data_IF_396718384216
#
_entry.id   IF_396718384216
#
_cell.length_a   1.000
_cell.length_b   1.000
_cell.length_c   1.000
_cell.angle_alpha   90.00
_cell.angle_beta   90.00
_cell.angle_gamma   90.00
#
_symmetry.space_group_name_H-M   'P 1'
#
loop_
_entity.id
_entity.type
_entity.pdbx_description
1 polymer ?
#
# COMPACT_ATOMS: atom_id res chain seq x y z
N UNK A 1 -11.38 -10.36 -0.18
CA UNK A 1 -10.98 -11.42 0.08
C UNK A 1 -9.23 -11.96 0.41
N UNK A 2 -8.61 -12.88 0.91
CA UNK A 2 -7.45 -12.98 0.65
C UNK A 2 -6.89 -13.59 -0.80
N UNK A 3 -5.97 -13.75 -0.89
CA UNK A 3 -5.57 -14.03 -2.57
C UNK A 3 -5.37 -15.32 -2.31
N UNK A 4 -5.14 -16.08 -1.66
CA UNK A 4 -5.49 -17.81 -1.67
C UNK A 4 -6.85 -18.30 -1.95
N UNK A 5 -8.13 -17.58 -1.57
CA UNK A 5 -9.23 -18.06 -1.97
C UNK A 5 -9.69 -17.69 -3.29
N UNK A 6 -9.34 -16.84 -3.63
CA UNK A 6 -9.32 -16.26 -5.61
C UNK A 6 -9.09 -17.60 -5.80
N UNK A 7 -10.21 -18.43 -6.87
CA UNK A 7 -9.81 -18.99 -7.77
C UNK A 7 -8.80 -18.35 -9.56
N UNK A 8 -8.53 -19.33 -9.86
CA UNK A 8 -7.08 -18.88 -10.92
C UNK A 8 -8.02 -17.39 -11.88
N UNK A 9 -9.37 -17.82 -12.36
CA UNK A 9 -9.98 -16.75 -13.04
C UNK A 9 -10.26 -15.69 -12.07
N UNK A 10 -10.67 -15.65 -11.44
CA UNK A 10 -10.54 -14.56 -10.46
C UNK A 10 -9.44 -13.76 -10.22
N UNK A 11 -8.20 -14.14 -10.32
CA UNK A 11 -6.75 -13.84 -9.88
C UNK A 11 -6.27 -13.21 -11.12
N UNK A 12 -6.47 -13.61 -12.24
CA UNK A 12 -6.26 -13.46 -13.53
C UNK A 12 -7.15 -12.09 -14.03
N UNK A 13 -8.48 -11.90 -13.65
CA UNK A 13 -9.47 -10.91 -14.14
C UNK A 13 -9.27 -9.51 -13.28
N UNK A 14 -8.81 -9.70 -11.74
CA UNK A 14 -7.98 -8.52 -11.19
C UNK A 14 -6.84 -8.31 -11.63
N UNK A 15 -5.41 -9.28 -11.93
CA UNK A 15 -4.37 -8.49 -12.41
C UNK A 15 -4.04 -7.92 -14.15
N UNK A 16 -5.56 -8.50 -15.03
CA UNK A 16 -5.88 -7.93 -16.25
C UNK A 16 -6.32 -6.71 -16.13
N UNK A 17 -6.99 -6.55 -15.30
CA UNK A 17 -7.18 -4.78 -14.78
C UNK A 17 -6.57 -3.87 -14.33
N UNK A 18 -5.20 -4.57 -13.38
CA UNK A 18 -4.63 -3.98 -13.36
C UNK A 18 -3.55 -3.42 -14.13
N UNK A 19 -2.84 -4.26 -15.51
CA UNK A 19 -2.42 -4.24 -17.02
C UNK A 19 -3.16 -3.21 -17.60
N UNK A 20 -4.64 -3.46 -17.31
CA UNK A 20 -4.99 -2.26 -18.51
C UNK A 20 -4.87 -0.95 -17.22
N UNK A 21 -4.86 -0.60 -16.29
CA UNK A 21 -4.82 0.41 -15.74
C UNK A 21 -3.55 1.13 -16.30
N UNK A 22 -2.70 0.19 -16.50
CA UNK A 22 -0.95 1.07 -17.08
C UNK A 22 -1.46 1.59 -18.97
N UNK A 23 -2.65 1.54 -19.16
CA UNK A 23 -2.95 1.46 -20.44
C UNK A 23 -3.37 3.10 -20.46
N UNK A 24 -4.33 3.36 -19.45
CA UNK A 24 -5.15 4.74 -19.11
C UNK A 24 -4.23 5.44 -19.21
N UNK A 25 -4.81 7.10 -19.77
CA UNK A 25 -3.97 8.13 -20.02
C UNK A 25 -4.26 8.94 -18.35
N UNK A 26 -3.15 8.99 -17.97
CA UNK A 26 -2.98 9.76 -16.95
C UNK A 26 -3.86 10.79 -16.54
N UNK A 27 -4.07 11.59 -15.15
CA UNK A 27 -4.96 12.65 -15.18
C UNK A 27 -3.63 13.88 -14.07
N UNK A 28 -2.66 13.54 -14.24
CA UNK A 28 -1.49 14.59 -13.99
C UNK A 28 -0.57 15.10 -14.52
N UNK A 29 0.02 13.97 -15.36
CA UNK A 29 1.29 14.24 -16.50
C UNK A 29 1.10 13.50 -17.69
N UNK A 30 1.03 14.11 -18.64
CA UNK A 30 0.75 13.67 -20.17
C UNK A 30 1.66 12.79 -20.61
N UNK A 31 1.74 11.20 -20.90
CA UNK A 31 2.74 10.19 -21.35
C UNK A 31 2.98 9.89 -20.00
N UNK A 32 2.64 9.77 -18.75
CA UNK A 32 2.26 8.46 -17.71
C UNK A 32 0.75 7.92 -18.07
N UNK A 33 0.61 6.97 -17.22
CA UNK A 33 -0.84 5.89 -16.96
C UNK A 33 -1.05 6.93 -15.74
N UNK A 34 -2.86 6.21 -15.54
CA UNK A 34 -3.69 6.36 -14.59
C UNK A 34 -3.26 5.34 -13.53
N UNK A 35 -2.25 4.31 -13.85
CA UNK A 35 -1.91 3.16 -12.80
C UNK A 35 -0.58 4.44 -11.94
N UNK A 36 0.09 4.84 -12.59
CA UNK A 36 1.14 5.55 -12.80
C UNK A 36 0.80 6.89 -11.91
N UNK A 37 -0.11 7.16 -11.84
CA UNK A 37 -0.55 8.62 -10.45
C UNK A 37 -0.94 7.63 -9.73
N UNK A 38 -1.51 6.87 -9.35
CA UNK A 38 -1.10 6.33 -7.67
C UNK A 38 0.16 6.41 -7.25
N UNK A 39 1.24 5.97 -8.03
CA UNK A 39 2.41 6.53 -7.16
C UNK A 39 2.84 8.19 -7.38
N UNK A 40 2.44 8.31 -8.08
CA UNK A 40 2.58 9.91 -7.77
C UNK A 40 2.03 10.47 -6.53
N UNK A 41 0.85 10.29 -6.58
CA UNK A 41 0.11 11.24 -5.62
C UNK A 41 0.48 10.28 -4.14
N UNK A 42 1.13 9.33 -4.10
CA UNK A 42 1.80 8.48 -2.99
C UNK A 42 2.98 9.67 -2.64
N UNK A 43 3.39 10.18 -3.50
CA UNK A 43 4.98 10.74 -3.15
C UNK A 43 4.35 12.21 -2.55
N UNK A 44 3.36 12.67 -2.93
CA UNK A 44 3.24 14.17 -1.97
C UNK A 44 2.25 14.00 -0.98
N UNK A 45 1.08 13.06 -1.06
CA UNK A 45 0.24 12.72 0.30
C UNK A 45 0.95 11.92 1.65
N UNK A 46 1.68 10.88 0.61
CA UNK A 46 2.30 10.36 1.59
C UNK A 46 3.32 10.93 2.78
N UNK A 47 3.95 12.28 2.62
CA UNK A 47 4.73 12.95 3.18
C UNK A 47 4.16 13.50 4.70
N UNK A 48 3.01 13.77 4.34
CA UNK A 48 2.21 13.97 5.61
C UNK A 48 1.57 13.00 6.15
N UNK A 49 1.02 11.79 5.41
CA UNK A 49 -0.39 10.98 6.22
C UNK A 49 0.78 9.54 6.68
N UNK A 50 1.74 9.56 6.82
CA UNK A 50 2.66 8.68 7.51
C UNK A 50 3.07 8.96 8.40
N UNK A 51 3.13 8.11 9.61
CA UNK A 51 3.57 8.30 10.87
C UNK A 51 2.41 9.61 11.50
N UNK A 52 1.21 9.93 11.24
CA UNK A 52 0.04 10.94 11.59
C UNK A 52 -1.26 9.89 11.66
N UNK A 53 -2.15 10.74 12.41
CA UNK A 53 -3.70 10.19 12.31
C UNK A 53 -4.17 10.13 11.38
N UNK A 54 -3.62 10.19 10.13
CA UNK A 54 -4.57 9.84 8.50
C UNK A 54 -4.03 8.53 8.68
N UNK A 55 -2.97 8.38 8.50
CA UNK A 55 -2.43 6.95 7.82
C UNK A 55 -3.67 5.67 7.68
N UNK A 56 -4.51 5.43 8.41
CA UNK A 56 -5.47 4.60 7.94
C UNK A 56 -6.42 5.15 7.42
N UNK A 57 -7.28 6.14 7.29
CA UNK A 57 -8.61 6.57 6.62
C UNK A 57 -7.90 6.93 5.52
N UNK A 58 -6.47 7.78 5.35
CA UNK A 58 -6.20 7.70 3.71
C UNK A 58 -5.33 6.76 2.97
N UNK A 59 -5.37 5.44 3.45
CA UNK A 59 -4.56 4.38 2.56
C UNK A 59 -6.41 3.72 2.25
N UNK A 60 -6.97 3.92 3.33
CA UNK A 60 -8.68 2.93 3.19
C UNK A 60 -9.34 3.76 2.03
N UNK A 61 -8.90 5.36 1.75
CA UNK A 61 -9.46 6.04 0.87
C UNK A 61 -8.62 5.84 -0.48
N UNK A 62 -7.46 5.71 -0.68
CA UNK A 62 -6.58 5.37 -1.61
C UNK A 62 -6.63 4.20 -1.82
N UNK A 63 -6.91 2.69 -1.51
CA UNK A 63 -7.11 1.51 -1.80
C UNK A 63 -8.80 1.38 -2.72
N UNK A 64 -9.17 2.72 -1.75
CA UNK A 64 -10.71 2.45 -2.53
C UNK A 64 -11.00 3.01 -4.14
N UNK A 65 -10.54 4.29 -3.79
CA UNK A 65 -9.84 5.18 -5.37
C UNK A 65 -9.44 4.24 -6.37
N UNK A 66 -8.13 2.88 -6.22
CA UNK A 66 -7.91 2.26 -6.82
C UNK A 66 -9.06 1.40 -7.16
N UNK A 67 -9.42 0.48 -6.11
CA UNK A 67 -10.63 -0.43 -6.76
C UNK A 67 -11.40 0.00 -7.71
N UNK A 68 -12.01 1.29 -7.12
CA UNK A 68 -13.06 2.08 -8.05
C UNK A 68 -12.46 2.42 -9.46
N UNK A 69 -10.99 2.42 -9.90
CA UNK A 69 -10.56 2.98 -11.15
C UNK A 69 -10.68 1.46 -11.93
N UNK A 70 -10.32 0.45 -11.13
CA UNK A 70 -10.29 -0.97 -12.04
C UNK A 70 -11.55 -0.96 -12.17
N UNK A 71 -12.69 -0.65 -11.77
CA UNK A 71 -14.06 -0.81 -12.14
C UNK A 71 -14.72 -0.02 -13.36
N UNK A 72 -14.36 0.97 -13.59
CA UNK A 72 -14.71 2.11 -14.07
C UNK A 72 -13.85 1.93 -15.18
N UNK A 73 -12.65 2.18 -15.09
CA UNK A 73 -11.75 2.14 -16.34
C UNK A 73 -11.50 0.91 -17.03
N UNK A 74 -11.63 -0.53 -15.94
CA UNK A 74 -10.66 -1.66 -16.67
C UNK A 74 -12.18 -3.00 -16.32
N UNK A 75 -13.36 -2.06 -16.15
CA UNK A 75 -14.17 -3.17 -16.25
C UNK A 75 -14.25 -4.56 -14.93
N UNK A 76 -13.43 -4.10 -13.83
CA UNK A 76 -13.16 -5.35 -12.98
C UNK A 76 -15.03 -5.47 -12.37
N UNK A 77 -15.22 -6.65 -12.11
CA UNK A 77 -15.82 -7.24 -11.28
C UNK A 77 -15.69 -7.72 -9.73
N UNK A 78 -14.78 -8.53 -9.27
CA UNK A 78 -14.30 -8.84 -8.38
C UNK A 78 -13.90 -7.55 -7.18
N UNK A 79 -13.61 -7.99 -6.06
CA UNK A 79 -12.96 -6.97 -4.73
C UNK A 79 -11.55 -6.97 -4.88
N UNK A 80 -11.61 -5.90 -4.14
CA UNK A 80 -9.57 -5.93 -4.07
C UNK A 80 -9.14 -7.12 -3.13
N UNK A 81 -8.20 -7.83 -3.40
CA UNK A 81 -7.85 -8.71 -2.71
C UNK A 81 -6.45 -7.87 -1.82
N UNK A 82 -6.40 -8.86 -0.41
CA UNK A 82 -5.29 -8.70 0.57
C UNK A 82 -4.70 -9.87 0.65
N UNK A 83 -3.22 -9.30 1.23
CA UNK A 83 -2.07 -10.30 1.04
C UNK A 83 -2.22 -10.50 3.00
N UNK A 84 -2.74 -11.86 3.48
CA UNK A 84 -2.25 -11.92 4.69
C UNK A 84 -0.64 -12.27 5.14
N UNK A 85 0.07 -11.60 5.38
CA UNK A 85 1.47 -12.07 5.52
C UNK A 85 1.41 -12.86 6.70
N UNK A 86 0.47 -12.67 7.65
CA UNK A 86 1.44 -13.90 8.73
C UNK A 86 0.88 -15.51 8.09
N UNK A 87 0.42 -15.57 7.10
CA UNK A 87 0.37 -16.69 6.38
C UNK A 87 1.76 -17.26 5.34
N UNK A 88 2.26 -16.37 5.24
CA UNK A 88 3.51 -16.24 4.86
C UNK A 88 4.89 -16.63 6.11
N UNK A 89 4.65 -15.67 6.99
CA UNK A 89 5.83 -14.97 8.51
C UNK A 89 7.09 -15.81 8.30
N UNK A 90 6.58 -17.36 7.80
CA UNK A 90 7.76 -18.42 7.68
C UNK A 90 8.61 -18.01 6.64
N UNK A 91 8.24 -17.90 5.34
CA UNK A 91 9.03 -17.61 4.01
C UNK A 91 8.35 -16.57 3.47
N UNK A 92 8.40 -15.49 3.24
CA UNK A 92 7.58 -13.82 2.72
C UNK A 92 7.97 -14.23 1.12
N UNK A 93 8.75 -14.73 0.84
CA UNK A 93 9.20 -15.24 -0.52
C UNK A 93 8.50 -16.10 -1.48
N UNK A 94 8.01 -17.19 -0.77
CA UNK A 94 7.39 -18.30 -1.62
C UNK A 94 5.72 -18.05 -1.65
N UNK A 95 5.43 -17.04 -1.08
CA UNK A 95 3.86 -16.38 -1.05
C UNK A 95 3.31 -17.04 -2.65
N UNK A 96 2.40 -17.25 -2.30
CA UNK A 96 1.50 -17.25 -4.17
C UNK A 96 1.13 -15.94 -4.33
N UNK A 97 1.40 -14.59 -3.97
CA UNK A 97 1.46 -13.33 -4.39
C UNK A 97 2.35 -13.24 -5.76
N UNK A 98 3.08 -13.77 -5.08
CA UNK A 98 5.02 -13.88 -6.18
C UNK A 98 4.89 -14.77 -7.05
N UNK A 99 4.16 -15.88 -7.84
CA UNK A 99 3.60 -16.42 -8.76
C UNK A 99 3.79 -15.91 -10.08
N UNK A 100 4.98 -16.89 -11.00
CA UNK A 100 4.50 -15.63 -11.96
C UNK A 100 3.74 -15.90 -13.26
N UNK A 101 2.52 -16.87 -12.86
CA UNK A 101 1.75 -17.18 -13.42
C UNK A 101 -0.08 -16.48 -13.01
N UNK A 102 -0.13 -17.26 -11.59
CA UNK A 102 -1.04 -16.99 -10.75
C UNK A 102 -1.01 -16.28 -10.16
N UNK A 103 0.08 -14.75 -10.43
CA UNK A 103 0.42 -13.76 -9.15
C UNK A 103 1.07 -12.45 -10.13
N UNK A 104 1.72 -11.89 -8.86
CA UNK A 104 2.41 -10.55 -9.82
C UNK A 104 3.90 -11.10 -10.56
N UNK A 105 4.70 -11.89 -10.27
CA UNK A 105 5.75 -12.05 -10.17
C UNK A 105 6.96 -12.34 -9.17
N UNK A 106 7.65 -12.58 -9.36
CA UNK A 106 9.12 -12.86 -8.10
C UNK A 106 9.96 -11.92 -8.13
N UNK A 107 11.19 -12.36 -7.51
CA UNK A 107 11.81 -11.42 -7.19
C UNK A 107 12.55 -11.01 -8.23
N UNK A 108 13.46 -9.98 -8.36
CA UNK A 108 14.09 -9.24 -9.08
C UNK A 108 15.55 -10.02 -9.75
N UNK A 109 15.76 -10.36 -10.94
CA UNK A 109 16.70 -11.28 -11.81
C UNK A 109 17.50 -10.30 -12.10
N UNK A 110 19.15 -10.34 -11.35
CA UNK A 110 20.48 -9.81 -11.39
C UNK A 110 20.82 -10.27 -12.73
N UNK A 111 21.78 -9.10 -13.49
CA UNK A 111 22.10 -9.02 -14.91
C UNK A 111 21.43 -8.18 -15.74
N UNK A 112 20.18 -7.67 -15.80
CA UNK A 112 19.91 -6.18 -16.53
C UNK A 112 21.21 -4.88 -16.15
N UNK A 113 21.14 -4.25 -17.51
CA UNK A 113 22.39 -3.16 -17.56
C UNK A 113 21.09 -2.12 -17.31
N UNK A 114 19.96 -2.16 -16.52
CA UNK A 114 18.98 -1.41 -16.63
C UNK A 114 19.16 -0.94 -15.23
N UNK A 115 19.37 0.33 -14.25
CA UNK A 115 19.43 0.59 -13.38
C UNK A 115 19.06 0.14 -11.79
N UNK A 116 19.50 0.17 -11.17
CA UNK A 116 18.80 -1.13 -9.87
C UNK A 116 18.33 0.35 -8.89
N UNK A 117 17.15 0.20 -8.44
CA UNK A 117 15.94 0.65 -7.46
C UNK A 117 16.42 0.74 -6.32
N UNK A 118 16.87 0.81 -5.13
CA UNK A 118 17.03 0.59 -3.78
C UNK A 118 17.46 -0.96 -3.57
N UNK A 119 18.15 -1.31 -4.45
CA UNK A 119 18.90 -2.73 -4.28
C UNK A 119 18.07 -3.63 -4.70
N UNK A 120 17.21 -3.43 -6.05
CA UNK A 120 16.22 -4.56 -6.33
C UNK A 120 16.17 -3.91 -7.95
N UNK A 121 16.40 -5.40 -8.67
CA UNK A 121 16.61 -5.28 -10.14
C UNK A 121 14.95 -5.66 -10.88
N UNK A 122 15.44 -5.77 -12.00
CA UNK A 122 13.76 -6.19 -12.93
C UNK A 122 13.47 -7.52 -12.98
N UNK A 123 11.75 -7.76 -12.32
CA UNK A 123 11.09 -8.56 -12.41
C UNK A 123 11.23 -8.91 -14.11
N UNK A 124 11.18 -10.20 -14.46
CA UNK A 124 11.39 -10.84 -15.56
C UNK A 124 10.62 -11.63 -15.65
N UNK A 125 9.50 -12.30 -15.05
CA UNK A 125 8.28 -12.96 -15.24
C UNK A 125 7.06 -12.49 -14.68
N UNK A 126 5.97 -13.20 -15.21
CA UNK A 126 4.81 -12.75 -14.83
C UNK A 126 3.78 -11.17 -15.43
N UNK A 127 2.99 -11.22 -14.99
CA UNK A 127 2.38 -10.16 -16.21
C UNK A 127 2.90 -8.90 -16.16
N UNK A 128 3.89 -8.45 -15.04
CA UNK A 128 4.43 -7.11 -14.74
C UNK A 128 5.68 -7.33 -15.49
N UNK A 129 6.68 -7.99 -15.83
CA UNK A 129 7.93 -8.94 -16.32
C UNK A 129 8.24 -6.98 -17.73
N UNK A 130 6.87 -6.81 -18.11
CA UNK A 130 7.48 -5.61 -19.10
C UNK A 130 6.89 -4.60 -19.23
N UNK A 131 6.35 -4.35 -17.75
CA UNK A 131 5.96 -2.85 -17.12
C UNK A 131 6.92 -1.94 -16.84
N UNK A 132 6.87 -0.85 -17.67
CA UNK A 132 7.62 0.51 -16.99
C UNK A 132 7.15 1.37 -16.07
N UNK A 133 7.52 1.37 -15.38
CA UNK A 133 6.73 2.46 -13.91
C UNK A 133 7.83 3.81 -14.93
N UNK A 134 6.73 5.11 -14.10
CA UNK A 134 7.18 6.32 -14.63
C UNK A 134 8.29 7.01 -13.40
N UNK A 135 7.78 6.63 -12.17
CA UNK A 135 8.34 7.70 -11.23
C UNK A 135 9.45 6.96 -10.44
N UNK A 136 10.11 7.76 -9.67
CA UNK A 136 11.03 7.71 -9.00
C UNK A 136 11.10 8.91 -7.61
N UNK A 137 10.98 8.58 -6.32
CA UNK A 137 10.72 9.04 -5.19
C UNK A 137 12.50 9.28 -4.67
N UNK A 138 12.48 10.89 -4.53
CA UNK A 138 14.36 11.32 -4.01
C UNK A 138 14.31 11.95 -2.69
N UNK A 139 14.59 11.71 -1.87
CA UNK A 139 14.53 12.66 -0.13
C UNK A 139 15.50 13.83 -0.64
N UNK A 140 15.04 14.73 0.02
CA UNK A 140 15.24 16.09 -0.24
C UNK A 140 15.73 16.44 1.00
N UNK A 141 15.29 15.75 2.37
CA UNK A 141 16.02 16.09 3.64
C UNK A 141 14.65 16.60 4.37
N UNK A 142 13.46 17.52 3.44
CA UNK A 142 12.61 17.44 4.45
C UNK A 142 10.96 17.24 3.79
N UNK A 143 11.18 15.98 3.21
CA UNK A 143 10.65 15.79 2.35
C UNK A 143 11.10 14.74 1.04
N UNK A 144 10.17 14.53 0.06
CA UNK A 144 10.42 14.12 -1.18
C UNK A 144 10.46 14.20 -2.26
N UNK A 145 10.84 14.12 -3.48
CA UNK A 145 10.72 14.78 -4.61
C UNK A 145 10.70 13.70 -5.49
N UNK A 146 9.44 14.29 -6.44
CA UNK A 146 9.06 13.07 -7.62
C UNK A 146 10.06 13.18 -8.70
N UNK A 147 10.38 11.93 -9.28
CA UNK A 147 11.29 12.00 -10.57
C UNK A 147 10.66 11.45 -11.48
N UNK A 148 10.49 11.50 -12.65
CA UNK A 148 10.37 10.80 -14.02
C UNK A 148 12.11 10.16 -14.55
N UNK A 149 11.34 8.45 -14.13
CA UNK A 149 12.63 7.91 -14.68
C UNK A 149 12.15 6.67 -15.03
N UNK A 150 12.08 6.76 -16.11
CA UNK A 150 11.57 5.44 -16.77
C UNK A 150 12.18 3.80 -17.00
N UNK A 151 11.89 3.19 -15.96
CA UNK A 151 12.66 2.04 -15.66
C UNK A 151 11.53 0.75 -15.39
N UNK A 152 11.94 0.19 -15.40
CA UNK A 152 11.34 -1.56 -15.25
C UNK A 152 10.48 -1.89 -13.68
N UNK A 153 9.73 -2.88 -13.66
CA UNK A 153 9.28 -3.31 -11.63
C UNK A 153 10.66 -3.58 -11.06
N UNK A 154 11.19 -2.78 -10.26
CA UNK A 154 12.61 -3.52 -9.79
C UNK A 154 11.82 -4.38 -8.50
N UNK A 155 12.76 -5.78 -7.57
CA UNK A 155 12.44 -5.86 -6.93
C UNK A 155 13.87 -6.32 -6.18
N UNK A 156 13.66 -6.53 -5.05
CA UNK A 156 15.24 -6.84 -4.05
C UNK A 156 15.23 -7.64 -2.74
N UNK A 157 14.07 -9.22 -2.92
CA UNK A 157 14.25 -9.73 -1.44
C UNK A 157 15.26 -9.89 -0.48
N UNK A 158 15.04 -9.36 0.30
CA UNK A 158 15.87 -9.59 1.64
C UNK A 158 16.15 -10.88 2.03
N UNK A 159 17.62 -11.27 2.22
CA UNK A 159 17.67 -12.31 2.83
C UNK A 159 18.62 -12.46 3.85
N UNK A 160 19.03 -13.90 4.39
CA UNK A 160 19.71 -14.07 5.79
C UNK A 160 19.25 -13.11 7.35
N UNK A 161 19.61 -13.12 7.83
CA UNK A 161 19.38 -11.90 9.47
C UNK A 161 18.35 -11.03 8.86
N UNK A 162 18.15 -10.32 8.05
CA UNK A 162 17.60 -9.09 7.91
C UNK A 162 15.98 -9.82 7.00
N UNK A 163 15.94 -11.08 6.65
CA UNK A 163 14.65 -11.43 6.00
C UNK A 163 14.03 -11.78 7.75
N UNK A 164 14.71 -12.61 8.44
CA UNK A 164 14.01 -13.34 9.59
C UNK A 164 13.94 -12.24 10.33
N UNK A 165 13.99 -11.17 10.42
CA UNK A 165 14.17 -10.14 11.73
C UNK A 165 12.67 -9.33 10.46
N UNK A 166 12.38 -9.28 9.74
CA UNK A 166 11.15 -8.64 8.79
C UNK A 166 10.01 -9.54 8.93
N UNK A 167 10.03 -10.60 8.79
CA UNK A 167 9.38 -11.84 8.86
C UNK A 167 8.44 -12.24 10.72
N UNK A 168 9.49 -11.97 11.18
CA UNK A 168 8.91 -12.26 12.86
C UNK A 168 8.38 -11.21 12.82
N UNK A 169 7.99 -9.96 12.11
CA UNK A 169 7.38 -8.83 12.72
C UNK A 169 5.85 -8.64 12.16
N UNK A 170 5.45 -10.19 11.08
CA UNK A 170 4.40 -10.56 10.48
C UNK A 170 4.08 -11.48 11.24
N UNK A 171 4.61 -12.71 12.25
CA UNK A 171 3.73 -13.97 12.51
C UNK A 171 2.38 -13.43 12.92
N UNK A 172 1.38 -14.27 13.43
CA UNK A 172 0.28 -14.28 14.12
C UNK A 172 0.73 -13.26 15.46
N UNK A 173 1.50 -14.25 16.20
CA UNK A 173 1.76 -13.56 17.29
C UNK A 173 2.34 -11.99 17.58
N UNK A 174 2.82 -11.34 16.64
CA UNK A 174 3.24 -10.17 16.31
C UNK A 174 2.20 -9.52 15.97
N UNK A 175 1.22 -9.64 15.23
CA UNK A 175 -0.20 -9.48 14.62
C UNK A 175 -1.13 -9.52 15.71
N UNK A 176 -1.16 -10.22 16.31
CA UNK A 176 -2.55 -10.69 17.72
C UNK A 176 -1.79 -9.03 18.66
N UNK A 177 -0.38 -9.16 19.03
CA UNK A 177 0.41 -8.24 19.98
C UNK A 177 -0.16 -6.82 19.49
N UNK A 178 -0.18 -5.97 18.14
CA UNK A 178 -0.68 -4.79 17.85
C UNK A 178 -1.87 -4.86 17.95
N UNK A 179 -2.84 -5.80 17.47
CA UNK A 179 -4.28 -6.05 18.16
C UNK A 179 -4.91 -5.92 19.00
N UNK A 180 -4.17 -5.56 19.73
CA UNK A 180 -4.47 -5.71 21.99
C UNK A 180 -4.19 -4.30 21.84
N UNK A 181 -3.39 -3.41 21.33
CA UNK A 181 -3.51 -1.95 21.58
C UNK A 181 -4.69 -1.27 21.55
N UNK A 182 -5.48 -0.65 22.80
CA UNK A 182 -6.98 -0.12 22.66
C UNK A 182 -7.01 1.76 22.16
N UNK A 183 -5.69 2.44 22.38
CA UNK A 183 -5.99 3.63 21.82
C UNK A 183 -5.53 3.79 20.44
N UNK A 184 -6.03 4.31 19.55
CA UNK A 184 -6.08 4.72 18.07
C UNK A 184 -4.51 4.76 17.84
N UNK A 185 -3.81 6.22 18.49
CA UNK A 185 -2.84 6.33 18.30
C UNK A 185 -1.86 5.30 18.27
N UNK A 186 -1.30 4.69 19.13
CA UNK A 186 -0.83 3.48 19.40
C UNK A 186 -0.68 2.97 18.56
N UNK A 187 -1.96 1.98 18.53
CA UNK A 187 -2.27 1.07 17.26
C UNK A 187 -1.71 1.16 15.91
N UNK A 188 -2.06 2.39 15.65
CA UNK A 188 -1.49 3.38 14.22
C UNK A 188 -0.32 3.13 14.27
N UNK A 189 0.70 3.47 15.35
CA UNK A 189 1.96 3.80 15.04
C UNK A 189 2.65 2.66 15.51
N UNK A 190 2.04 1.65 16.07
CA UNK A 190 2.66 0.16 16.16
C UNK A 190 2.33 -0.79 15.14
N UNK A 191 1.19 -0.38 14.51
CA UNK A 191 1.15 -1.17 13.17
C UNK A 191 1.76 -0.58 12.05
N UNK A 192 2.41 0.50 12.12
CA UNK A 192 2.81 1.06 10.43
C UNK A 192 4.25 0.97 10.68
N UNK A 193 4.72 1.13 12.19
CA UNK A 193 5.72 1.01 12.75
C UNK A 193 6.70 -0.16 11.95
N UNK A 194 5.37 -1.33 12.46
CA UNK A 194 5.93 -2.54 12.06
C UNK A 194 5.33 -3.31 11.44
N UNK A 195 4.22 -4.03 11.22
CA UNK A 195 3.60 -5.18 9.90
C UNK A 195 3.74 -4.21 8.82
N UNK A 196 3.20 -3.25 8.88
CA UNK A 196 3.49 -1.93 7.55
C UNK A 196 4.93 -1.67 6.55
N UNK A 197 5.84 -1.06 8.18
CA UNK A 197 6.88 -0.79 7.10
C UNK A 197 8.27 -2.63 6.94
N UNK A 198 7.40 -3.54 7.44
CA UNK A 198 8.65 -4.65 7.24
C UNK A 198 8.68 -4.80 5.96
N UNK A 199 7.32 -5.19 4.90
CA UNK A 199 7.12 -5.51 3.48
C UNK A 199 7.88 -4.59 2.57
N UNK A 200 7.86 -2.80 2.56
CA UNK A 200 8.60 -2.52 1.38
C UNK A 200 10.01 -3.04 2.21
N UNK A 201 10.52 -3.13 3.44
CA UNK A 201 11.58 -3.34 3.61
C UNK A 201 12.46 -4.51 3.48
N UNK A 202 10.95 -5.85 2.91
CA UNK A 202 11.41 -6.96 2.59
C UNK A 202 11.66 -7.21 1.28
N UNK A 203 10.71 -6.45 0.04
CA UNK A 203 10.42 -6.61 -0.96
C UNK A 203 11.88 -5.55 -2.09
N UNK A 204 11.92 -4.64 -1.18
CA UNK A 204 12.64 -3.57 -1.77
C UNK A 204 12.13 -3.38 -3.04
N UNK A 205 13.16 -2.55 -3.95
CA UNK A 205 13.03 -2.57 -5.23
C UNK A 205 12.05 -1.21 -4.91
N UNK A 206 11.13 -0.93 -6.04
CA UNK A 206 10.24 -0.04 -5.99
C UNK A 206 9.52 -0.10 -4.91
N UNK A 207 8.66 -1.04 -4.17
CA UNK A 207 8.26 -0.73 -2.75
C UNK A 207 8.81 -0.65 -1.89
N UNK A 208 10.06 -0.47 -1.86
CA UNK A 208 11.11 0.37 -0.66
C UNK A 208 10.33 1.48 -0.42
N UNK A 209 10.31 2.91 -1.73
CA UNK A 209 10.11 4.29 -1.45
C UNK A 209 9.07 4.61 -1.48
N UNK A 210 8.44 5.95 -1.22
CA UNK A 210 7.30 6.80 -1.23
C UNK A 210 6.89 6.38 -3.18
N UNK A 211 7.23 5.87 -3.63
CA UNK A 211 6.77 5.16 -4.82
C UNK A 211 6.37 3.96 -5.07
N UNK A 212 6.21 4.01 -3.49
CA UNK A 212 6.17 1.95 -3.09
C UNK A 212 4.76 1.53 -4.39
N UNK A 213 3.64 2.48 -4.66
CA UNK A 213 2.54 2.51 -5.27
C UNK A 213 3.12 1.44 -7.47
N UNK A 214 4.09 1.76 -7.44
CA UNK A 214 4.56 0.84 -8.16
C UNK A 214 4.84 0.00 -8.94
N UNK A 215 4.84 -0.67 -7.17
CA UNK A 215 4.60 -2.63 -7.45
C UNK A 215 2.85 -2.72 -7.01
N UNK A 216 2.46 -3.73 -7.98
CA UNK A 216 0.95 -3.88 -8.11
C UNK A 216 0.36 -4.35 -6.49
N UNK A 217 1.78 -5.48 -5.95
CA UNK A 217 1.64 -5.77 -4.99
C UNK A 217 1.34 -5.00 -3.27
N UNK A 218 1.53 -3.28 -3.58
CA UNK A 218 1.08 -2.81 -2.46
C UNK A 218 -0.05 -2.33 -2.08
N UNK A 219 -1.28 -2.71 -3.07
CA UNK A 219 -2.28 -2.95 -2.99
C UNK A 219 -3.16 -3.85 -2.26
N UNK A 220 -2.22 -4.88 -2.50
CA UNK A 220 -2.75 -6.19 -1.59
C UNK A 220 -2.04 -6.11 0.10
N UNK A 221 -1.03 -5.57 -0.19
CA UNK A 221 -0.25 -5.13 1.35
C UNK A 221 -1.61 -3.86 1.80
N UNK A 222 -1.39 -3.28 1.53
CA UNK A 222 -2.92 -1.71 1.93
C UNK A 222 -3.80 -2.45 2.45
N UNK A 223 -4.96 -3.20 1.11
CA UNK A 223 -5.62 -4.01 1.69
C UNK A 223 -5.88 -4.78 3.07
N UNK A 224 -4.61 -5.48 3.81
CA UNK A 224 -4.55 -5.79 4.72
C UNK A 224 -4.01 -5.28 5.89
N UNK A 225 -3.32 -4.41 5.63
CA UNK A 225 -3.40 -2.96 6.61
C UNK A 225 -4.81 -2.34 6.95
N UNK A 226 -5.51 -2.59 5.70
CA UNK A 226 -7.36 -1.53 5.92
C UNK A 226 -7.75 -3.37 6.73
N UNK A 227 -7.76 -4.15 6.40
CA UNK A 227 -8.44 -5.32 7.16
C UNK A 227 -8.10 -5.53 9.28
N UNK A 228 -6.85 -5.30 9.02
CA UNK A 228 -6.66 -5.02 10.29
C UNK A 228 -6.64 -4.34 11.24
N UNK A 229 -7.26 -2.86 10.58
CA UNK A 229 -7.56 -1.38 11.12
C UNK A 229 -9.30 -2.20 11.50
N UNK A 230 -10.05 -2.94 10.46
CA UNK A 230 -11.65 -2.98 10.15
C UNK A 230 -11.70 -4.42 11.02
N UNK A 231 -10.51 -5.33 11.89
CA UNK A 231 -10.50 -6.04 13.09
C UNK A 231 -10.13 -5.72 13.79
N UNK A 232 -9.62 -4.49 14.24
CA UNK A 232 -9.25 -3.90 15.41
C UNK A 232 -10.76 -2.98 16.09
N UNK A 233 -11.57 -2.32 15.05
CA UNK A 233 -12.68 -1.68 15.44
C UNK A 233 -13.75 -2.66 15.59
N UNK A 234 -13.99 -3.53 15.18
CA UNK A 234 -15.02 -4.97 15.32
C UNK A 234 -14.81 -5.52 16.67
N UNK A 235 -13.28 -5.56 17.44
CA UNK A 235 -13.20 -6.21 18.99
C UNK A 235 -14.44 -5.21 19.72
N UNK A 236 -14.10 -4.07 19.85
CA UNK A 236 -15.38 -3.15 20.28
C UNK A 236 -15.49 -1.81 19.88
N UNK A 237 -16.49 -2.06 18.61
CA UNK A 237 -16.81 -1.28 17.55
C UNK A 237 -17.63 0.05 18.16
N UNK A 238 -18.30 -0.12 19.46
CA UNK A 238 -19.01 1.26 20.18
C UNK A 238 -17.87 2.17 20.09
N UNK A 239 -16.77 1.32 21.45
CA UNK A 239 -15.73 2.43 21.26
C UNK A 239 -14.58 2.67 20.17
N UNK A 240 -14.33 1.99 19.81
CA UNK A 240 -13.75 2.32 18.36
C UNK A 240 -13.87 2.58 17.09
N UNK A 241 -15.10 2.24 16.62
CA UNK A 241 -15.54 2.76 15.35
C UNK A 241 -14.90 4.05 14.71
N UNK A 242 -14.95 5.20 15.44
CA UNK A 242 -15.06 6.52 15.13
C UNK A 242 -13.80 7.13 16.20
N UNK A 243 -13.03 6.40 16.18
CA UNK A 243 -11.34 6.78 16.99
C UNK A 243 -10.70 7.39 16.32
N UNK A 244 -10.15 8.40 16.45
CA UNK A 244 -9.42 9.03 15.81
C UNK A 244 -8.83 10.23 16.12
N UNK A 245 -7.55 9.84 16.58
CA UNK A 245 -6.52 10.66 17.14
C UNK A 245 -5.04 10.61 16.88
N UNK A 246 -4.40 11.72 17.28
CA UNK A 246 -2.53 11.75 16.78
C UNK A 246 -2.34 12.50 16.23
N UNK A 247 -0.98 12.61 15.36
CA UNK A 247 -0.19 13.70 14.82
C UNK A 247 -1.58 14.22 13.80
N UNK A 248 -1.48 15.39 13.16
CA UNK A 248 -1.76 15.65 12.01
C UNK A 248 -1.13 15.83 10.95
N UNK A 249 0.19 15.48 11.60
CA UNK A 249 0.96 15.39 9.85
C UNK A 249 2.39 14.48 10.52
N UNK A 250 3.11 13.77 9.56
CA UNK A 250 4.10 13.04 10.00
C UNK A 250 5.28 13.62 10.91
N UNK A 251 4.93 12.85 11.96
CA UNK A 251 6.06 12.83 13.13
C UNK A 251 7.60 12.82 13.06
N UNK A 252 7.54 12.20 11.92
CA UNK A 252 9.63 11.93 11.60
C UNK A 252 10.06 13.26 10.66
N UNK A 253 9.15 13.89 10.36
CA UNK A 253 9.75 14.80 9.70
C UNK A 253 9.65 16.11 10.17
N UNK A 254 8.36 16.61 11.04
CA UNK A 254 7.82 17.65 11.92
C UNK A 254 7.68 17.55 13.43
N UNK A 255 9.39 17.26 13.62
CA UNK A 255 9.59 16.43 15.26
C UNK A 255 8.79 17.44 16.21
N UNK A 256 8.73 18.35 16.33
CA UNK A 256 9.10 19.90 16.69
C UNK A 256 7.90 20.63 17.02
N UNK A 257 7.16 20.37 15.80
CA UNK A 257 5.22 20.88 16.10
C UNK A 257 4.62 20.60 16.81
N UNK A 258 3.52 21.24 17.32
CA UNK A 258 2.63 20.70 18.51
C UNK A 258 1.50 19.87 17.19
N UNK A 259 1.77 18.57 17.20
CA UNK A 259 1.04 17.97 15.89
C UNK A 259 -0.10 17.29 16.77
N UNK A 260 -0.96 18.09 18.10
CA UNK A 260 -2.40 17.52 18.54
C UNK A 260 -3.42 18.11 18.01
N UNK A 261 -4.55 17.49 17.82
CA UNK A 261 -5.81 17.81 17.64
C UNK A 261 -6.29 17.35 15.79
N UNK A 262 -5.91 16.02 15.79
CA UNK A 262 -6.28 15.71 14.71
C UNK A 262 -7.55 15.83 14.66
N UNK A 263 -8.97 15.41 13.47
CA UNK A 263 -10.36 15.68 13.89
C UNK A 263 -10.84 14.55 12.40
N UNK A 264 -12.07 14.23 13.12
CA UNK A 264 -12.68 13.90 11.67
C UNK A 264 -13.34 14.60 10.96
N UNK A 265 -13.06 15.49 11.12
CA UNK A 265 -13.48 16.76 10.23
C UNK A 265 -12.09 17.17 9.68
N UNK A 266 -11.29 16.55 9.69
CA UNK A 266 -9.95 16.93 8.67
C UNK A 266 -10.40 15.88 7.47
N UNK A 267 -9.80 16.64 6.31
CA UNK A 267 -9.79 16.76 5.22
C UNK A 267 -8.72 16.02 4.34
N UNK A 268 -8.88 14.73 3.57
CA UNK A 268 -8.21 14.05 2.87
C UNK A 268 -8.01 14.24 1.36
N UNK A 269 -6.96 14.37 1.00
CA UNK A 269 -6.85 14.50 -0.47
C UNK A 269 -6.22 13.64 -1.58
N UNK A 270 -6.51 13.41 -2.48
CA UNK A 270 -5.85 12.72 -3.40
C UNK A 270 -5.81 13.44 -4.57
N UNK A 271 -5.52 14.56 -4.49
CA UNK A 271 -5.51 15.38 -6.12
C UNK A 271 -6.82 15.09 -6.85
N UNK A 272 -5.99 15.04 -8.46
CA UNK A 272 -7.01 14.91 -9.18
C UNK A 272 -7.65 13.37 -9.41
N UNK A 273 -7.41 12.29 -8.49
CA UNK A 273 -7.68 10.87 -8.74
C UNK A 273 -9.34 10.88 -8.14
N UNK A 274 -9.64 11.53 -7.26
CA UNK A 274 -10.59 11.95 -6.89
C UNK A 274 -11.10 13.28 -5.85
N UNK A 275 -12.40 13.52 -5.46
CA UNK A 275 -12.81 14.84 -5.17
C UNK A 275 -12.20 14.48 -3.00
N UNK A 276 -12.02 15.77 -2.31
CA UNK A 276 -11.60 15.71 -1.21
C UNK A 276 -12.33 15.13 -0.47
N UNK A 277 -12.35 14.43 0.25
CA UNK A 277 -13.02 13.97 1.48
C UNK A 277 -12.94 13.99 3.07
N UNK A 278 -13.53 13.85 4.09
CA UNK A 278 -13.45 13.96 5.04
C UNK A 278 -13.19 12.25 5.63
N UNK A 279 -12.45 12.31 6.90
CA UNK A 279 -11.72 11.46 7.87
C UNK A 279 -13.63 10.81 7.97
N UNK A 280 -13.93 11.38 8.69
CA UNK A 280 -15.28 11.19 9.23
C UNK A 280 -15.62 9.93 7.91
N UNK A 281 -16.23 10.44 6.58
CA UNK A 281 -16.62 9.65 5.71
C UNK A 281 -16.03 7.87 4.91
N UNK A 282 -14.66 8.20 5.36
CA UNK A 282 -14.10 6.54 5.86
C UNK A 282 -13.42 6.39 7.08
N UNK A 283 -13.81 6.58 8.09
CA UNK A 283 -13.35 5.98 9.51
C UNK A 283 -14.04 4.39 9.69
N UNK A 284 -14.84 4.14 8.78
CA UNK A 284 -15.70 2.75 8.97
C UNK A 284 -15.67 2.64 7.94
N UNK A 285 -15.80 1.11 7.18
CA UNK A 285 -16.25 0.58 6.02
C UNK A 285 -17.40 0.45 5.53
N UNK A 286 -18.40 0.90 5.82
CA UNK A 286 -19.80 1.11 5.76
C UNK A 286 -20.19 2.54 6.04
N UNK A 287 -20.00 3.61 5.29
CA UNK A 287 -20.40 5.08 5.15
C UNK A 287 -21.56 5.03 3.90
N UNK A 288 -21.60 6.71 3.47
CA UNK A 288 -21.98 6.72 2.26
C UNK A 288 -21.16 7.14 1.26
N UNK A 289 -19.76 6.51 1.41
CA UNK A 289 -18.76 6.32 0.91
C UNK A 289 -18.52 5.23 0.36
N UNK A 290 -18.15 4.55 1.35
CA UNK A 290 -17.93 2.89 1.67
C UNK A 290 -18.64 1.84 1.77
N UNK A 291 -18.58 0.69 1.38
CA UNK A 291 -20.10 -0.58 1.90
C UNK A 291 -19.14 -1.52 1.39
N UNK A 292 -18.38 -2.33 2.35
CA UNK A 292 -17.46 -3.78 2.23
C UNK A 292 -17.26 -3.78 3.73
N UNK A 293 -16.99 -5.25 3.73
CA UNK A 293 -16.56 -6.21 4.73
C UNK A 293 -15.14 -6.77 4.32
N UNK A 294 -14.60 -7.38 5.19
CA UNK A 294 -13.30 -8.31 4.98
C UNK A 294 -14.07 -9.76 5.43
#
# INVERSE_FOLDING_TARGET
MEWRDLNKTQKRDYISAVVCLTEKESVFEPGSSLYDDFAYMHVFEGTVTHYAASFLPWHRYFIHTYEKALVEECGFQGSLPYWDWALDAHDLAVSPIFDPNDGFGGNGTSGSSLPEIFGGHCVTEGAFANATRQWQSKSNGHGFDILRNPHCLGRGFQVGEKKVKLENRVTTDAINSVLSIAAYEEFVDALEVQAHNSIPQFVRGDFYGLTAPNDPVFYLHHAQVDRLWWLWQQQDIESRAKTYQGPRQNTRVHANESLTGSSLEDVLSLGNLSKPIRVHDVITTESEVLCYRY
#
